data_IF_731046128987
#
_entry.id   IF_731046128987
#
_cell.length_a   1.000
_cell.length_b   1.000
_cell.length_c   1.000
_cell.angle_alpha   90.00
_cell.angle_beta   90.00
_cell.angle_gamma   90.00
#
_symmetry.space_group_name_H-M   'P 1'
#
loop_
_entity.id
_entity.type
_entity.pdbx_description
1 polymer ?
#
# COMPACT_ATOMS: atom_id res chain seq x y z
N UNK A 1 -4.26 0.57 -9.86
CA UNK A 1 -4.46 0.19 -8.10
C UNK A 1 -4.26 1.61 -7.84
N UNK A 2 -3.21 2.17 -8.10
CA UNK A 2 -2.24 3.71 -7.71
C UNK A 2 -3.46 5.08 -8.24
N UNK A 3 -3.90 4.63 -9.46
CA UNK A 3 -4.81 5.47 -10.22
C UNK A 3 -6.49 5.50 -9.58
N UNK A 4 -6.86 4.15 -8.47
CA UNK A 4 -8.26 4.01 -7.84
C UNK A 4 -8.13 4.44 -6.58
N UNK A 5 -6.60 5.20 -5.93
CA UNK A 5 -6.46 5.85 -4.82
C UNK A 5 -6.80 7.28 -5.33
N UNK A 6 -6.14 8.25 -6.43
CA UNK A 6 -6.28 9.45 -7.25
C UNK A 6 -7.66 9.42 -7.80
N UNK A 7 -9.01 8.65 -8.29
CA UNK A 7 -10.23 8.55 -8.54
C UNK A 7 -10.90 8.80 -6.81
N UNK A 8 -10.28 8.53 -6.07
CA UNK A 8 -11.34 8.89 -4.47
C UNK A 8 -10.44 10.50 -3.98
N UNK A 9 -9.60 10.79 -4.46
CA UNK A 9 -8.79 11.65 -4.11
C UNK A 9 -7.48 11.86 -2.95
N UNK A 10 -7.63 10.16 -2.81
CA UNK A 10 -6.81 9.74 -1.99
C UNK A 10 -4.99 9.75 -2.31
N UNK A 11 -3.98 10.51 -1.00
CA UNK A 11 -2.52 9.90 -1.41
C UNK A 11 -1.95 8.72 -1.43
N UNK A 12 -1.92 7.61 -2.42
CA UNK A 12 -1.31 6.48 -2.25
C UNK A 12 0.16 6.73 -1.71
N UNK A 13 0.54 6.37 -0.28
CA UNK A 13 2.13 6.27 0.40
C UNK A 13 2.55 5.09 0.25
N UNK A 14 1.89 3.86 0.17
CA UNK A 14 2.73 2.23 0.34
C UNK A 14 1.63 1.12 0.23
N UNK A 15 2.25 0.59 0.50
CA UNK A 15 1.46 -1.21 0.14
C UNK A 15 1.88 -1.80 1.56
N UNK A 16 0.71 -2.75 1.34
CA UNK A 16 0.69 -3.40 2.90
C UNK A 16 0.36 -4.93 1.98
N UNK A 17 1.73 -5.79 1.75
CA UNK A 17 1.48 -6.83 1.12
C UNK A 17 0.67 -8.33 2.30
N UNK A 18 0.06 -8.95 2.29
CA UNK A 18 -0.61 -9.93 3.24
C UNK A 18 0.24 -11.17 3.70
N UNK A 19 1.04 -11.69 2.58
CA UNK A 19 1.76 -12.91 2.43
C UNK A 19 2.63 -12.58 3.87
N UNK A 20 3.26 -11.12 4.11
CA UNK A 20 3.83 -11.17 4.77
C UNK A 20 3.83 -10.41 6.06
N UNK A 21 2.17 -10.35 6.35
CA UNK A 21 1.96 -9.82 7.97
C UNK A 21 2.36 -10.62 8.87
N UNK A 22 2.76 -11.68 9.05
CA UNK A 22 3.45 -12.73 10.14
C UNK A 22 4.74 -11.90 10.46
N UNK A 23 5.39 -11.63 9.57
CA UNK A 23 6.95 -11.64 9.03
C UNK A 23 7.11 -10.25 9.69
N UNK A 24 7.77 -10.24 11.35
CA UNK A 24 8.24 -9.00 11.76
C UNK A 24 9.67 -8.90 10.76
N UNK A 25 10.47 -9.62 10.44
CA UNK A 25 11.31 -9.04 10.05
C UNK A 25 11.16 -8.37 8.45
N UNK A 26 10.10 -8.23 7.76
CA UNK A 26 9.65 -7.85 6.65
C UNK A 26 8.56 -6.68 6.78
N UNK A 27 8.65 -6.14 8.43
CA UNK A 27 7.85 -5.04 8.53
C UNK A 27 5.89 -5.44 8.73
N UNK A 28 6.07 -6.62 9.20
CA UNK A 28 4.49 -7.29 8.81
C UNK A 28 4.13 -6.39 7.19
N UNK A 29 5.18 -6.94 5.97
CA UNK A 29 4.38 -6.66 4.88
C UNK A 29 4.60 -4.99 4.33
N UNK A 30 4.31 -4.33 5.61
CA UNK A 30 4.46 -2.87 4.80
C UNK A 30 5.40 -1.94 4.50
N UNK A 31 5.14 -1.62 3.37
CA UNK A 31 6.08 -0.85 2.31
C UNK A 31 6.01 0.35 2.37
N UNK A 32 6.19 1.57 2.92
CA UNK A 32 6.28 2.89 2.82
C UNK A 32 7.04 3.75 1.36
N UNK A 33 7.04 4.42 0.67
CA UNK A 33 7.67 4.92 -0.39
C UNK A 33 8.30 3.97 -1.58
N UNK A 34 7.55 3.07 -1.47
CA UNK A 34 8.43 2.00 -2.49
C UNK A 34 9.44 2.52 -3.44
N UNK A 35 10.36 1.89 -3.49
CA UNK A 35 10.97 2.87 -4.81
C UNK A 35 10.35 2.59 -6.55
N UNK A 36 10.81 3.28 -7.15
CA UNK A 36 9.68 3.89 -8.38
C UNK A 36 10.14 2.49 -9.11
N UNK A 37 11.25 2.42 -8.72
CA UNK A 37 11.88 1.37 -9.65
C UNK A 37 11.55 -0.24 -9.26
N UNK A 38 10.79 -0.32 -8.32
CA UNK A 38 10.81 -1.66 -7.55
C UNK A 38 9.49 -2.14 -8.26
N UNK A 39 9.99 -3.71 -8.44
CA UNK A 39 8.36 -4.15 -9.20
C UNK A 39 7.84 -5.04 -7.84
N UNK A 40 6.49 -4.45 -7.68
CA UNK A 40 5.85 -4.85 -6.62
C UNK A 40 4.78 -5.56 -6.86
N UNK A 41 4.86 -7.37 -6.43
CA UNK A 41 3.47 -7.70 -7.33
C UNK A 41 2.24 -7.74 -6.38
N UNK A 42 1.02 -7.19 -6.89
CA UNK A 42 -0.16 -6.57 -5.75
C UNK A 42 -0.90 -8.41 -6.03
N UNK A 43 -1.52 -8.75 -5.18
CA UNK A 43 -2.62 -9.42 -5.47
C UNK A 43 -4.12 -9.30 -4.52
N UNK A 44 -5.08 -9.81 -4.96
CA UNK A 44 -6.14 -9.15 -4.38
C UNK A 44 -6.57 -9.06 -2.73
N UNK A 45 -5.25 -9.80 -1.77
CA UNK A 45 -5.49 -9.92 -0.58
C UNK A 45 -4.65 -8.58 0.15
N UNK A 46 -4.08 -8.20 -0.66
CA UNK A 46 -2.91 -7.00 -0.02
C UNK A 46 -3.80 -5.79 -0.03
N UNK A 47 -3.10 -4.37 0.73
CA UNK A 47 -3.95 -3.28 1.07
C UNK A 47 -3.17 -2.28 0.52
N UNK A 48 -4.04 -0.88 0.34
CA UNK A 48 -3.20 0.16 -0.05
C UNK A 48 -3.10 0.70 1.12
N UNK A 49 -2.34 1.44 1.39
CA UNK A 49 -1.83 2.63 2.59
C UNK A 49 -1.67 4.07 2.15
N UNK A 50 -3.12 4.46 2.22
CA UNK A 50 -3.65 6.09 1.67
C UNK A 50 -3.98 7.01 2.76
N UNK A 51 -3.18 8.28 2.41
CA UNK A 51 -3.59 9.04 3.17
C UNK A 51 -5.14 9.85 2.78
N UNK A 52 -6.39 9.27 3.17
CA UNK A 52 -7.51 10.15 2.77
C UNK A 52 -7.77 11.42 3.28
N UNK A 53 -8.75 12.36 2.60
CA UNK A 53 -9.42 13.27 3.42
C UNK A 53 -10.20 13.19 4.46
N UNK A 54 -10.11 14.07 5.89
CA UNK A 54 -10.76 13.53 6.78
C UNK A 54 -12.55 13.61 6.24
N UNK A 55 -13.19 12.35 6.83
CA UNK A 55 -14.30 12.15 6.27
C UNK A 55 -15.37 12.70 7.57
N UNK A 56 -15.79 14.03 6.54
CA UNK A 56 -16.83 14.94 7.85
C UNK A 56 -18.18 14.45 7.51
#
# INVERSE_FOLDING_TARGET
>A
LMAVAQERQEVCLGVKISQFERDESRNYGVSLVPDKNEKIIISRADTLVVLAEDET
#
